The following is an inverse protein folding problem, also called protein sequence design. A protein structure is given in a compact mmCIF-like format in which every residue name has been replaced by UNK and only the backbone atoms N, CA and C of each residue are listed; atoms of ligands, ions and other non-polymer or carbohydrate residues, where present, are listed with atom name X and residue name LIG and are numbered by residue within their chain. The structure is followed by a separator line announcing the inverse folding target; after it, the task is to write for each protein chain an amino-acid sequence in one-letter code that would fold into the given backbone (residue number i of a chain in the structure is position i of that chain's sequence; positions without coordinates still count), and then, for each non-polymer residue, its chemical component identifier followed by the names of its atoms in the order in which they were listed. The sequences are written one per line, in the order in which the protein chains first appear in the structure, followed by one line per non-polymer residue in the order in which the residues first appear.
data_IF_954946362609
#
_entry.id   IF_954946362609
#
_cell.length_a   1.000
_cell.length_b   1.000
_cell.length_c   1.000
_cell.angle_alpha   90.00
_cell.angle_beta   90.00
_cell.angle_gamma   90.00
#
_symmetry.space_group_name_H-M   'P 1'
#
loop_
_entity.id
_entity.type
_entity.pdbx_description
1 polymer ?
#
# COMPACT_ATOMS: atom_id res chain seq x y z
N UNK A 1 -36.90 4.36 -29.30
CA UNK A 1 -35.17 4.53 -29.69
C UNK A 1 -34.92 5.43 -28.36
N UNK A 2 -34.96 4.95 -27.73
CA UNK A 2 -34.38 5.55 -25.88
C UNK A 2 -33.69 4.54 -24.66
N UNK A 3 -32.40 4.31 -25.15
CA UNK A 3 -31.10 3.40 -24.58
C UNK A 3 -30.10 4.01 -25.43
N UNK A 4 -29.18 4.02 -24.30
CA UNK A 4 -27.25 4.31 -24.09
C UNK A 4 -26.82 5.23 -24.17
N UNK A 5 -28.10 6.52 -23.89
CA UNK A 5 -26.97 7.95 -23.38
C UNK A 5 -26.23 7.98 -21.81
N UNK A 6 -27.12 7.04 -21.05
CA UNK A 6 -26.18 7.67 -19.16
C UNK A 6 -24.96 6.88 -19.04
N UNK A 7 -24.09 7.42 -18.96
CA UNK A 7 -22.73 7.18 -18.51
C UNK A 7 -21.86 6.85 -19.51
N UNK A 8 -21.72 7.76 -20.66
CA UNK A 8 -21.13 7.47 -21.97
C UNK A 8 -20.15 8.76 -21.52
N UNK A 9 -21.02 10.15 -21.03
CA UNK A 9 -20.80 11.35 -21.29
C UNK A 9 -19.31 11.93 -20.41
N UNK A 10 -18.32 12.35 -20.84
CA UNK A 10 -17.20 12.99 -19.92
C UNK A 10 -17.82 13.96 -18.86
N UNK A 11 -17.82 14.21 -17.83
CA UNK A 11 -17.91 15.42 -17.63
C UNK A 11 -16.59 16.18 -16.52
N UNK A 12 -15.19 15.94 -17.61
CA UNK A 12 -13.99 16.11 -17.07
C UNK A 12 -13.46 16.36 -18.72
N UNK A 13 -13.99 16.46 -19.77
CA UNK A 13 -13.21 16.90 -20.97
C UNK A 13 -12.78 16.10 -21.68
N UNK A 14 -12.99 14.33 -21.21
CA UNK A 14 -12.21 13.66 -21.68
C UNK A 14 -10.82 13.50 -20.99
N UNK A 15 -9.94 14.12 -20.06
CA UNK A 15 -9.06 14.04 -19.37
C UNK A 15 -8.64 12.57 -19.20
N UNK A 16 -7.39 12.99 -19.33
CA UNK A 16 -6.85 11.00 -19.51
C UNK A 16 -6.14 10.93 -18.26
N UNK A 17 -6.47 9.69 -17.44
CA UNK A 17 -5.53 9.36 -16.50
C UNK A 17 -4.06 9.61 -17.08
N UNK A 18 -2.91 9.50 -15.70
CA UNK A 18 -1.22 9.55 -16.02
C UNK A 18 -1.00 8.62 -14.71
N UNK A 19 0.11 8.16 -15.12
CA UNK A 19 1.22 7.32 -14.20
C UNK A 19 2.34 7.59 -15.02
N UNK A 20 2.74 8.22 -13.25
CA UNK A 20 4.56 8.58 -13.45
C UNK A 20 5.01 7.57 -12.60
N UNK A 21 6.32 6.87 -12.94
CA UNK A 21 6.95 5.97 -12.16
C UNK A 21 8.36 6.64 -11.11
N UNK A 22 8.42 6.25 -10.25
CA UNK A 22 9.73 7.38 -9.29
C UNK A 22 10.92 6.63 -10.00
N UNK A 23 11.73 6.87 -10.48
CA UNK A 23 13.32 6.20 -10.89
C UNK A 23 14.08 6.65 -9.90
N UNK A 24 14.35 6.29 -8.74
CA UNK A 24 15.20 6.21 -7.82
C UNK A 24 15.25 7.39 -6.84
N UNK A 25 14.32 8.03 -6.52
CA UNK A 25 14.23 8.96 -5.76
C UNK A 25 14.80 10.34 -6.32
N UNK A 26 15.00 10.41 -8.14
CA UNK A 26 15.70 11.64 -8.66
C UNK A 26 14.83 12.52 -9.60
N UNK A 27 13.71 11.52 -10.33
CA UNK A 27 12.64 11.91 -11.00
C UNK A 27 11.24 10.75 -11.21
N UNK A 28 10.21 11.42 -11.80
CA UNK A 28 9.22 10.98 -12.46
C UNK A 28 9.23 10.72 -13.72
N UNK A 29 9.25 9.37 -13.87
CA UNK A 29 8.45 9.09 -15.66
C UNK A 29 7.38 8.76 -15.71
N UNK A 30 6.76 9.66 -17.27
CA UNK A 30 5.85 9.26 -17.38
C UNK A 30 5.63 7.94 -18.23
N UNK A 31 4.69 6.91 -17.64
CA UNK A 31 4.62 6.13 -18.59
C UNK A 31 3.22 5.45 -18.80
N UNK A 32 2.47 6.16 -18.88
CA UNK A 32 0.95 6.33 -19.06
C UNK A 32 0.73 5.91 -20.44
N UNK A 33 1.19 5.46 -21.34
CA UNK A 33 1.04 5.19 -22.65
C UNK A 33 1.56 3.62 -22.42
N UNK A 34 2.62 3.02 -21.92
CA UNK A 34 3.17 1.97 -22.33
C UNK A 34 2.85 1.09 -20.80
N UNK A 35 1.82 1.74 -19.93
CA UNK A 35 1.48 1.08 -18.77
C UNK A 35 0.02 0.58 -18.82
N UNK A 36 -0.60 0.81 -20.00
CA UNK A 36 -1.86 1.02 -20.20
C UNK A 36 -2.92 1.73 -19.30
N UNK A 37 -2.78 2.76 -18.57
CA UNK A 37 -2.68 3.74 -17.72
C UNK A 37 -3.27 4.93 -18.59
N UNK A 38 -3.82 5.04 -19.57
CA UNK A 38 -3.87 6.16 -20.27
C UNK A 38 -5.45 5.96 -20.97
N UNK A 39 -6.27 6.12 -19.94
CA UNK A 39 -7.39 6.06 -19.31
C UNK A 39 -8.42 6.95 -19.79
N UNK A 40 -9.74 6.92 -20.54
CA UNK A 40 -9.83 8.45 -21.08
C UNK A 40 -11.24 8.76 -19.92
N UNK A 41 -11.86 7.54 -19.21
CA UNK A 41 -12.94 8.13 -17.93
C UNK A 41 -13.09 8.59 -17.15
N UNK A 42 -13.72 9.53 -16.48
CA UNK A 42 -13.78 10.37 -15.45
C UNK A 42 -13.54 9.38 -14.39
N UNK A 43 -12.13 9.43 -14.05
CA UNK A 43 -11.37 8.81 -12.97
C UNK A 43 -12.25 9.92 -11.59
N UNK A 44 -12.50 9.45 -10.29
CA UNK A 44 -12.96 9.59 -9.22
C UNK A 44 -12.28 9.22 -7.89
N UNK A 45 -12.06 8.07 -8.04
CA UNK A 45 -11.03 7.14 -7.31
C UNK A 45 -9.99 6.51 -7.48
N UNK A 46 -8.83 6.01 -6.56
CA UNK A 46 -8.16 4.92 -7.23
C UNK A 46 -7.15 4.45 -5.99
N UNK A 47 -7.24 3.40 -6.03
CA UNK A 47 -6.79 2.14 -5.23
C UNK A 47 -6.05 1.34 -5.07
N UNK A 48 -5.16 1.17 -3.94
CA UNK A 48 -3.70 0.92 -4.38
C UNK A 48 -3.72 -0.38 -3.01
N UNK A 49 -3.71 -1.84 -3.82
CA UNK A 49 -3.60 -2.85 -3.59
C UNK A 49 -2.70 -4.53 -3.82
N UNK A 50 -1.96 -5.03 -3.39
CA UNK A 50 -1.75 -5.80 -4.26
C UNK A 50 -2.82 -7.45 -3.96
N UNK A 51 -3.32 -7.42 -5.55
CA UNK A 51 -4.49 -8.57 -5.17
C UNK A 51 -4.31 -9.77 -5.34
N UNK A 52 -3.17 -10.37 -5.91
CA UNK A 52 -2.49 -11.64 -6.08
C UNK A 52 -1.19 -11.89 -5.37
N UNK A 53 -1.34 -11.12 -4.49
CA UNK A 53 0.00 -11.17 -3.22
C UNK A 53 1.20 -11.39 -3.83
N UNK A 54 1.77 -10.95 -4.79
CA UNK A 54 2.90 -10.99 -5.29
C UNK A 54 3.85 -9.80 -5.12
N UNK A 55 3.74 -9.17 -4.68
CA UNK A 55 4.92 -8.39 -4.05
C UNK A 55 4.64 -6.63 -4.69
N UNK A 56 3.62 -7.00 -6.15
CA UNK A 56 3.48 -5.86 -7.26
C UNK A 56 2.06 -4.98 -6.51
N UNK A 57 2.23 -3.76 -6.27
CA UNK A 57 1.05 -2.86 -6.16
C UNK A 57 0.45 -3.06 -7.60
N UNK A 58 -0.81 -3.23 -7.74
CA UNK A 58 -1.85 -3.14 -8.54
C UNK A 58 -2.62 -1.47 -8.38
N UNK A 59 -3.44 -1.61 -9.25
CA UNK A 59 -4.12 -0.06 -9.08
C UNK A 59 -5.82 -0.51 -9.60
N UNK A 60 -6.97 -0.27 -8.75
CA UNK A 60 -7.88 -0.17 -9.21
C UNK A 60 -8.67 1.49 -9.28
N UNK A 61 -9.39 1.73 -10.57
CA UNK A 61 -9.87 2.84 -10.57
C UNK A 61 -11.59 2.96 -10.45
N UNK A 62 -12.28 3.76 -10.16
CA UNK A 62 -13.94 3.70 -10.24
C UNK A 62 -14.30 5.24 -11.14
N UNK A 63 -14.47 5.47 -12.08
CA UNK A 63 -15.12 6.39 -13.27
C UNK A 63 -16.55 6.87 -12.89
N UNK A 64 -16.65 7.45 -13.50
CA UNK A 64 -18.26 8.46 -12.90
C UNK A 64 -19.24 7.58 -14.65
N UNK A 65 -18.53 7.94 -15.67
CA UNK A 65 -18.65 7.39 -17.08
C UNK A 65 -18.25 5.67 -16.98
N UNK A 66 -18.60 4.96 -18.08
CA UNK A 66 -18.10 3.79 -18.40
C UNK A 66 -16.79 3.98 -19.25
N UNK A 67 -16.12 2.85 -18.73
CA UNK A 67 -16.06 1.95 -17.71
C UNK A 67 -15.99 2.19 -16.32
N UNK A 68 -16.70 1.82 -15.34
CA UNK A 68 -16.91 2.52 -14.22
C UNK A 68 -15.90 1.93 -13.36
N UNK A 69 -15.42 0.72 -13.19
CA UNK A 69 -14.25 -0.03 -12.49
C UNK A 69 -13.20 -0.48 -13.55
N UNK A 70 -12.52 0.51 -12.77
CA UNK A 70 -11.38 -0.67 -13.78
C UNK A 70 -9.55 -0.90 -12.79
N UNK A 71 -9.73 -2.31 -13.78
CA UNK A 71 -8.25 -2.85 -12.79
C UNK A 71 -7.24 -2.64 -13.42
N UNK A 72 -6.00 -2.55 -12.98
CA UNK A 72 -4.69 -2.61 -13.61
C UNK A 72 -3.69 -3.45 -12.69
N UNK A 73 -3.42 -4.90 -13.70
CA UNK A 73 -2.58 -5.76 -12.64
C UNK A 73 -1.24 -5.18 -13.06
N UNK A 74 -0.50 -5.12 -11.96
CA UNK A 74 1.25 -4.74 -12.09
C UNK A 74 2.08 -5.76 -12.67
N UNK A 75 2.58 -5.93 -13.89
CA UNK A 75 3.62 -6.92 -14.22
C UNK A 75 4.83 -6.73 -14.66
N UNK A 76 5.24 -5.35 -13.58
CA UNK A 76 6.55 -4.92 -13.91
C UNK A 76 7.82 -5.84 -14.23
N UNK A 77 7.56 -7.02 -13.10
CA UNK A 77 8.19 -8.28 -13.02
C UNK A 77 8.93 -9.02 -14.60
N UNK A 78 7.68 -9.14 -15.28
CA UNK A 78 8.01 -9.56 -16.57
C UNK A 78 8.90 -8.74 -17.52
N UNK A 79 9.55 -7.35 -17.38
CA UNK A 79 10.54 -6.49 -17.70
C UNK A 79 11.22 -6.01 -17.18
N UNK A 80 11.67 -6.63 -15.59
CA UNK A 80 12.67 -6.36 -14.72
C UNK A 80 13.72 -7.48 -15.02
N UNK A 81 14.98 -7.39 -15.07
CA UNK A 81 15.91 -8.32 -14.67
C UNK A 81 15.80 -8.81 -13.21
N UNK A 82 15.70 -7.63 -12.41
CA UNK A 82 16.54 -7.83 -11.18
C UNK A 82 15.15 -8.36 -10.01
N UNK A 83 15.36 -8.90 -8.88
CA UNK A 83 14.17 -9.42 -8.28
C UNK A 83 13.37 -8.48 -7.63
N UNK A 84 12.40 -8.47 -7.67
CA UNK A 84 11.20 -7.63 -6.43
C UNK A 84 11.65 -8.16 -5.04
N UNK A 85 12.78 -7.84 -4.29
CA UNK A 85 12.51 -7.90 -2.82
C UNK A 85 11.48 -6.83 -2.19
N UNK A 86 10.49 -7.27 -1.23
CA UNK A 86 9.36 -6.61 -0.66
C UNK A 86 9.16 -6.82 0.58
N UNK A 87 8.55 -6.29 1.80
CA UNK A 87 8.47 -6.82 2.73
C UNK A 87 6.74 -5.76 2.54
N UNK A 88 5.68 -7.15 3.22
CA UNK A 88 4.24 -6.79 3.58
C UNK A 88 3.97 -6.51 4.91
N UNK A 89 3.28 -5.60 5.28
CA UNK A 89 3.42 -4.94 6.70
C UNK A 89 1.72 -4.97 7.09
N UNK A 90 1.58 -5.06 8.05
CA UNK A 90 -0.22 -5.28 8.59
C UNK A 90 0.49 -4.41 10.49
N UNK A 91 -0.24 -3.76 10.82
CA UNK A 91 -0.38 -2.85 12.03
C UNK A 91 -1.53 -3.11 12.74
N UNK A 92 -1.50 -3.54 13.90
CA UNK A 92 -2.62 -3.85 15.17
C UNK A 92 -2.06 -2.63 16.61
N UNK A 93 -3.33 -2.62 16.30
CA UNK A 93 -3.48 -0.96 17.78
C UNK A 93 -4.11 -1.89 18.55
N UNK A 94 -3.45 -1.31 20.19
CA UNK A 94 -3.75 -2.14 21.31
C UNK A 94 -5.34 -1.31 21.57
N UNK A 95 -5.99 -0.21 21.18
CA UNK A 95 -6.91 0.09 21.86
C UNK A 95 -8.41 -0.49 20.89
N UNK A 96 -8.81 -1.34 22.48
CA UNK A 96 -10.30 -1.93 21.63
C UNK A 96 -11.49 -1.56 22.32
N UNK A 97 -11.76 -0.01 22.47
CA UNK A 97 -12.79 0.79 22.77
C UNK A 97 -12.90 1.50 22.19
N UNK A 98 -13.86 1.86 22.30
CA UNK A 98 -14.79 3.48 21.15
C UNK A 98 -14.42 4.73 21.95
N UNK A 99 -14.01 4.71 23.20
CA UNK A 99 -13.28 5.75 23.63
C UNK A 99 -11.58 5.96 23.39
N UNK A 100 -11.10 7.22 23.66
CA UNK A 100 -9.64 7.44 23.52
C UNK A 100 -9.09 6.70 24.95
N UNK A 101 -7.81 5.95 24.35
CA UNK A 101 -6.91 5.43 24.97
C UNK A 101 -6.23 5.98 25.57
N UNK A 102 -5.42 6.33 27.01
CA UNK A 102 -4.20 7.12 27.17
C UNK A 102 -2.75 5.89 27.42
N UNK A 103 -2.84 4.92 26.60
CA UNK A 103 -1.86 3.37 26.68
C UNK A 103 -1.48 3.52 25.20
N UNK A 104 -2.96 3.45 24.22
CA UNK A 104 -2.85 2.82 22.47
C UNK A 104 -3.14 3.58 21.97
N UNK A 105 -2.79 3.03 21.02
CA UNK A 105 -3.20 3.59 19.64
C UNK A 105 -5.13 3.38 19.00
N UNK A 106 -5.45 4.26 18.06
CA UNK A 106 -6.93 3.34 17.56
C UNK A 106 -6.13 2.24 17.09
N UNK A 107 -7.40 1.07 16.79
CA UNK A 107 -7.52 -0.44 16.55
C UNK A 107 -6.72 -1.05 15.40
N UNK A 108 -6.66 -0.15 14.52
CA UNK A 108 -5.98 -0.73 12.94
C UNK A 108 -4.61 0.41 13.14
N UNK A 109 -4.21 1.01 13.69
CA UNK A 109 -3.03 1.56 13.89
C UNK A 109 -2.58 2.53 13.30
N UNK A 110 -3.70 3.31 12.67
CA UNK A 110 -3.49 4.35 11.49
C UNK A 110 -2.57 5.56 12.33
N UNK A 111 -2.00 6.30 11.55
CA UNK A 111 -0.97 7.60 12.09
C UNK A 111 0.40 6.79 12.73
N UNK A 112 0.85 5.89 13.00
CA UNK A 112 2.24 4.67 13.16
C UNK A 112 3.38 5.54 11.93
N UNK A 113 3.99 5.62 12.09
CA UNK A 113 5.28 6.01 11.24
C UNK A 113 6.04 4.57 11.21
N UNK A 114 6.39 4.58 10.22
CA UNK A 114 7.50 2.92 9.74
C UNK A 114 8.29 3.48 9.66
N UNK A 115 9.90 3.01 9.89
CA UNK A 115 11.25 3.54 9.32
C UNK A 115 12.27 2.05 9.08
N UNK A 116 11.48 1.51 7.88
CA UNK A 116 12.75 0.32 7.31
C UNK A 116 14.78 0.85 7.13
N UNK A 117 15.08 -0.07 7.70
CA UNK A 117 16.38 -0.09 7.62
C UNK A 117 17.39 -0.98 6.81
N UNK A 118 18.03 -0.64 5.19
CA UNK A 118 18.29 -1.78 4.87
C UNK A 118 19.92 -1.46 4.68
N UNK A 119 20.49 -2.05 3.68
CA UNK A 119 22.36 -1.73 3.75
C UNK A 119 22.11 -0.65 2.65
N UNK A 120 21.56 -0.66 1.58
CA UNK A 120 21.43 0.39 0.74
C UNK A 120 21.21 2.06 1.24
N UNK A 121 20.09 1.79 2.09
CA UNK A 121 19.23 2.67 2.58
C UNK A 121 18.36 2.74 4.01
N UNK A 122 17.48 3.91 3.68
CA UNK A 122 16.44 3.59 4.92
C UNK A 122 14.81 4.06 3.73
N UNK A 123 13.90 3.57 3.83
CA UNK A 123 12.70 3.76 3.56
C UNK A 123 11.93 4.39 4.60
N UNK A 124 10.84 5.41 4.59
CA UNK A 124 10.01 5.86 5.46
C UNK A 124 8.70 5.63 4.85
N UNK A 125 7.26 5.12 5.47
CA UNK A 125 6.18 5.12 5.23
C UNK A 125 5.54 5.51 6.68
N UNK A 126 4.34 5.91 6.33
CA UNK A 126 2.94 6.32 7.57
C UNK A 126 1.81 5.64 6.93
N UNK A 127 1.50 4.72 8.00
CA UNK A 127 0.07 3.67 7.92
C UNK A 127 -1.36 4.97 7.80
N UNK A 128 -1.66 4.96 6.57
CA UNK A 128 -2.61 6.41 6.63
C UNK A 128 -4.08 5.77 6.02
N UNK A 129 -5.12 6.13 6.41
CA UNK A 129 -6.66 5.89 5.84
C UNK A 129 -7.02 7.18 5.17
N UNK A 130 -8.24 7.08 4.52
CA UNK A 130 -8.98 7.97 3.80
C UNK A 130 -8.29 8.70 2.76
N UNK A 131 -7.45 7.93 2.35
CA UNK A 131 -6.92 8.16 1.21
C UNK A 131 -7.56 7.86 -0.44
N UNK A 132 -7.33 9.21 -0.72
CA UNK A 132 -8.36 9.20 -2.44
C UNK A 132 -9.80 9.92 -2.17
N UNK A 133 -10.49 10.30 -3.22
CA UNK A 133 -11.88 10.96 -2.88
C UNK A 133 -12.91 9.38 -3.00
N UNK A 134 -13.25 9.38 -1.70
CA UNK A 134 -14.21 8.32 -1.12
C UNK A 134 -13.69 6.88 -1.12
N UNK A 135 -12.37 6.50 -1.39
CA UNK A 135 -11.67 5.30 -0.89
C UNK A 135 -10.72 5.28 -0.03
N UNK A 136 -10.13 3.79 0.04
CA UNK A 136 -9.25 3.42 1.10
C UNK A 136 -8.30 2.32 0.54
N UNK A 137 -6.90 2.70 0.68
CA UNK A 137 -6.35 1.82 0.36
C UNK A 137 -5.85 0.69 1.04
N UNK A 138 -5.10 -0.54 0.39
CA UNK A 138 -4.94 -2.11 1.50
C UNK A 138 -4.46 -1.48 2.78
N UNK A 139 -4.96 -2.11 4.06
CA UNK A 139 -4.25 -2.10 5.14
C UNK A 139 -3.07 -2.83 5.00
N UNK A 140 -2.55 -3.61 4.13
CA UNK A 140 -1.23 -4.07 4.05
C UNK A 140 -0.65 -3.50 3.43
N UNK A 141 0.63 -3.11 4.02
CA UNK A 141 1.80 -2.03 3.14
C UNK A 141 2.55 -2.84 2.30
N UNK A 142 2.80 -2.70 1.15
CA UNK A 142 4.16 -3.56 0.24
C UNK A 142 5.06 -2.05 0.53
N UNK A 143 6.43 -2.42 0.90
CA UNK A 143 7.25 -1.64 1.01
C UNK A 143 8.42 -2.39 0.22
N UNK A 144 8.55 -2.09 -0.90
CA UNK A 144 10.04 -2.81 -2.09
C UNK A 144 11.02 -1.92 -1.50
N UNK A 145 12.16 -3.10 -1.35
CA UNK A 145 13.41 -3.01 -0.71
C UNK A 145 14.33 -3.11 -1.82
N UNK A 146 13.85 -3.15 -2.84
CA UNK A 146 15.08 -3.57 -4.37
C UNK A 146 15.40 -5.07 -3.72
N UNK A 147 17.00 -4.62 -4.27
CA UNK A 147 17.81 -6.36 -4.36
C UNK A 147 17.95 -6.80 -2.61
N UNK A 148 17.80 -5.89 -1.66
CA UNK A 148 18.30 -6.50 0.02
C UNK A 148 18.33 -7.60 0.21
N UNK A 149 19.06 -8.34 0.37
CA UNK A 149 18.62 -9.98 0.52
C UNK A 149 17.58 -9.94 2.17
N UNK A 150 17.83 -8.87 2.97
CA UNK A 150 17.29 -8.46 4.36
C UNK A 150 17.25 -7.15 5.15
N UNK A 151 16.30 -6.50 5.43
CA UNK A 151 15.76 -5.59 6.26
C UNK A 151 16.79 -6.01 7.78
N UNK A 152 17.11 -4.57 7.67
CA UNK A 152 18.16 -4.75 8.75
C UNK A 152 17.00 -4.74 10.36
N UNK A 153 16.23 -3.13 10.34
CA UNK A 153 15.47 -3.54 11.17
C UNK A 153 14.27 -2.65 11.00
N UNK A 154 13.26 -2.78 11.49
CA UNK A 154 11.73 -2.19 11.55
C UNK A 154 11.58 -1.29 12.47
N UNK A 155 11.35 0.03 12.50
CA UNK A 155 10.91 0.80 13.84
C UNK A 155 9.59 1.57 13.38
N UNK A 156 8.58 1.20 14.32
CA UNK A 156 7.22 1.63 14.76
C UNK A 156 7.04 2.56 15.12
N UNK A 157 6.75 3.37 15.11
CA UNK A 157 6.22 5.01 15.85
C UNK A 157 4.51 4.91 16.21
N UNK A 158 4.10 4.55 17.41
CA UNK A 158 2.98 4.70 17.23
C UNK A 158 2.50 5.60 17.39
N UNK A 159 0.96 6.64 17.59
CA UNK A 159 0.51 7.61 17.34
C UNK A 159 0.42 7.78 18.98
N UNK A 160 0.44 6.69 20.25
CA UNK A 160 0.41 6.69 20.98
C UNK A 160 1.63 7.21 21.82
N UNK A 161 2.51 7.30 21.45
CA UNK A 161 3.92 7.41 22.14
C UNK A 161 5.04 6.20 22.28
N UNK A 162 4.15 5.07 21.88
CA UNK A 162 4.65 3.80 21.90
C UNK A 162 6.11 3.69 20.57
N UNK A 163 6.74 2.85 20.88
CA UNK A 163 7.53 2.57 19.85
C UNK A 163 8.31 0.84 20.11
N UNK A 164 8.11 0.35 18.44
CA UNK A 164 7.93 -1.03 18.65
C UNK A 164 9.28 -1.07 17.73
N UNK A 165 10.32 -2.70 18.03
CA UNK A 165 11.36 -2.36 17.05
C UNK A 165 11.53 -4.25 16.57
N UNK A 166 11.67 -4.02 15.60
CA UNK A 166 11.50 -5.60 14.73
C UNK A 166 13.34 -5.51 13.97
N UNK A 167 13.74 -6.92 14.57
CA UNK A 167 14.94 -7.02 14.05
C UNK A 167 15.01 -7.77 12.79
N UNK A 168 15.80 -8.18 12.44
CA UNK A 168 16.02 -8.56 10.62
C UNK A 168 15.43 -9.62 10.24
N UNK A 169 14.53 -8.69 9.17
CA UNK A 169 13.52 -9.95 8.45
C UNK A 169 13.58 -10.33 7.26
N UNK A 170 13.09 -10.77 6.71
CA UNK A 170 13.37 -11.59 5.05
C UNK A 170 12.62 -10.80 4.31
N UNK A 171 12.85 -10.41 3.25
CA UNK A 171 11.98 -10.11 2.34
C UNK A 171 10.56 -11.61 2.23
N UNK A 172 9.53 -10.53 1.01
CA UNK A 172 8.43 -11.67 1.34
C UNK A 172 7.69 -12.41 1.65
N UNK A 173 7.48 -11.83 3.07
CA UNK A 173 6.61 -12.32 4.07
C UNK A 173 6.27 -11.45 4.60
N UNK A 174 4.95 -11.57 4.88
CA UNK A 174 3.79 -10.56 5.69
C UNK A 174 4.28 -10.51 7.16
N UNK A 175 4.37 -9.66 7.35
CA UNK A 175 4.74 -9.40 9.10
C UNK A 175 3.65 -8.41 9.43
N UNK A 176 2.95 -9.02 10.85
CA UNK A 176 1.87 -8.07 11.41
C UNK A 176 2.63 -7.74 12.68
N UNK A 177 2.63 -6.35 13.45
CA UNK A 177 3.00 -5.74 14.21
C UNK A 177 2.00 -5.34 15.21
N UNK A 178 2.06 -6.01 16.54
CA UNK A 178 1.02 -5.60 17.34
C UNK A 178 1.74 -4.22 18.44
N UNK A 179 0.87 -3.27 18.54
CA UNK A 179 1.11 -2.56 19.68
C UNK A 179 1.31 -2.96 21.28
N UNK A 180 0.12 -3.45 20.88
CA UNK A 180 -0.37 -4.55 22.26
C UNK A 180 0.27 -6.00 21.84
N UNK A 181 1.20 -6.22 22.17
CA UNK A 181 1.47 -8.01 22.33
C UNK A 181 0.62 -8.85 22.89
N UNK A 182 -0.52 -9.04 23.81
CA UNK A 182 -1.02 -9.33 24.21
C UNK A 182 -2.36 -9.85 23.23
N UNK A 183 -2.49 -8.93 22.22
CA UNK A 183 -3.02 -9.39 21.10
C UNK A 183 -2.76 -9.79 20.12
N UNK A 184 -1.50 -10.46 20.00
CA UNK A 184 -1.14 -11.30 19.01
C UNK A 184 -1.23 -13.13 19.73
N UNK A 185 -1.19 -13.90 18.76
CA UNK A 185 -1.39 -15.55 18.91
C UNK A 185 -0.76 -16.21 19.99
N UNK A 186 0.87 -15.60 20.11
CA UNK A 186 2.15 -15.99 20.63
C UNK A 186 2.73 -14.91 21.73
N UNK A 187 1.80 -14.45 22.14
CA UNK A 187 2.16 -13.21 23.17
C UNK A 187 3.75 -11.83 22.82
N UNK A 188 4.19 -12.25 21.13
CA UNK A 188 4.68 -11.53 21.02
C UNK A 188 4.42 -9.81 20.03
N UNK A 189 5.45 -9.05 19.94
CA UNK A 189 5.08 -7.85 19.12
C UNK A 189 4.92 -7.70 17.96
N UNK A 190 5.34 -9.20 17.40
CA UNK A 190 4.96 -9.50 16.02
C UNK A 190 4.63 -10.60 15.44
N UNK A 191 4.22 -11.17 14.00
CA UNK A 191 4.10 -12.40 13.53
C UNK A 191 4.73 -12.38 12.45
N UNK A 192 5.53 -13.78 11.79
CA UNK A 192 5.88 -13.47 10.46
C UNK A 192 5.23 -14.68 9.49
N UNK A 193 4.49 -14.98 8.46
CA UNK A 193 3.77 -15.28 7.36
C UNK A 193 4.21 -15.68 6.13
N UNK A 194 4.24 -16.38 5.67
CA UNK A 194 4.04 -16.00 3.99
C UNK A 194 3.41 -15.23 3.47
N UNK A 195 3.71 -14.25 2.74
CA UNK A 195 2.86 -13.89 1.81
C UNK A 195 2.17 -14.01 0.69
N UNK A 196 2.40 -15.29 -0.04
CA UNK A 196 1.91 -15.90 -1.07
C UNK A 196 0.94 -17.01 -0.31
N UNK A 197 -0.66 -17.15 -0.76
CA UNK A 197 -1.49 -18.05 -0.03
C UNK A 197 -1.22 -19.28 -0.05
#
# INVERSE_FOLDING_TARGET
MLGDYWGRDSLSGNERNRLFINHEGKQFIDVTNVSGADHIGDGRSVVLWDYNHDGLTDIASVNTNAPKLVFYRNETDKIKTQKNNFLALRLIGGNKMDSKSSHYSNRDGYGAKILLKCEGGSFYEEHRCGEGFSAQNSNTLIIGVGNEPMVRSVTISWPSGQLTELPGLRPGNLVTVYENSEDSPNRKSFTVESYVP
#
